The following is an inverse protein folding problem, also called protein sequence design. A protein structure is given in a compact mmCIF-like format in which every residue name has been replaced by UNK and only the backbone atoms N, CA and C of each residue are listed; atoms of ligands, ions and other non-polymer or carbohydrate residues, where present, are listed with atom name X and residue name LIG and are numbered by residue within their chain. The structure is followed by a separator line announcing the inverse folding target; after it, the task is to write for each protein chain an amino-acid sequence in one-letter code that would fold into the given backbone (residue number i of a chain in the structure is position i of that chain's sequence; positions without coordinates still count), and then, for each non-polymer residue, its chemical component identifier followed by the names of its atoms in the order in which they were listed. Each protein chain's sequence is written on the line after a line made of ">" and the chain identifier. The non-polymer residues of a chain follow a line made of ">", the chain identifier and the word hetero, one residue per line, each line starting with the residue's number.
data_IF_664654505613
#
_entry.id   IF_664654505613
#
_cell.length_a   1.000
_cell.length_b   1.000
_cell.length_c   1.000
_cell.angle_alpha   90.00
_cell.angle_beta   90.00
_cell.angle_gamma   90.00
#
_symmetry.space_group_name_H-M   'P 1'
#
loop_
_entity.id
_entity.type
_entity.pdbx_description
1 polymer ?
#
# COMPACT_ATOMS: atom_id res chain seq x y z
N UNK A 1 5.43 -9.43 34.85
CA UNK A 1 5.18 -8.29 34.51
C UNK A 1 4.20 -7.95 33.63
N UNK A 2 3.51 -7.57 33.61
CA UNK A 2 1.40 -7.14 32.60
C UNK A 2 2.16 -6.07 32.24
N UNK A 3 2.10 -5.75 30.87
CA UNK A 3 2.49 -4.43 29.94
C UNK A 3 1.32 -3.56 30.12
N UNK A 4 1.27 -2.25 30.67
CA UNK A 4 0.34 -1.37 30.62
C UNK A 4 0.01 -0.87 29.23
N UNK A 5 -1.98 -0.83 29.31
CA UNK A 5 -2.42 -0.43 28.53
C UNK A 5 -1.64 0.33 27.19
N UNK A 6 -0.80 1.47 27.80
CA UNK A 6 -0.21 2.54 26.54
C UNK A 6 0.80 1.96 25.86
N UNK A 7 1.44 0.60 26.22
CA UNK A 7 2.30 -0.28 25.47
C UNK A 7 1.85 -1.26 24.18
N UNK A 8 0.82 -1.68 24.64
CA UNK A 8 -0.10 -2.35 23.81
C UNK A 8 -0.64 -1.91 22.20
N UNK A 9 -1.26 -0.37 22.48
CA UNK A 9 -1.52 0.34 21.81
C UNK A 9 -0.66 1.16 20.70
N UNK A 10 1.03 1.86 21.49
CA UNK A 10 1.68 2.38 21.05
C UNK A 10 2.14 0.96 19.64
N UNK A 11 1.89 -0.42 20.37
CA UNK A 11 2.38 -1.53 19.56
C UNK A 11 1.88 -1.72 18.14
N UNK A 12 0.15 -1.69 18.47
CA UNK A 12 -0.54 -2.10 17.60
C UNK A 12 -0.98 -0.59 16.17
N UNK A 13 -0.19 0.41 16.56
CA UNK A 13 -0.55 1.76 16.03
C UNK A 13 0.51 2.08 15.01
N UNK A 14 2.25 1.08 15.23
CA UNK A 14 3.21 1.00 14.85
C UNK A 14 2.76 0.17 13.37
N UNK A 15 2.61 -1.45 14.02
CA UNK A 15 1.85 -2.16 12.84
C UNK A 15 0.85 -1.76 12.09
N UNK A 16 0.00 -0.78 12.42
CA UNK A 16 -1.16 -0.28 11.48
C UNK A 16 -0.12 0.85 10.63
N UNK A 17 0.88 1.52 10.48
CA UNK A 17 1.51 2.30 9.83
C UNK A 17 2.57 1.75 8.85
N UNK A 18 3.04 0.27 9.62
CA UNK A 18 4.06 -0.59 8.97
C UNK A 18 3.48 -1.21 7.79
N UNK A 19 2.16 -1.99 7.97
CA UNK A 19 1.61 -2.69 6.81
C UNK A 19 0.64 -1.37 6.13
N UNK A 20 0.44 -0.07 6.48
CA UNK A 20 0.13 0.81 5.45
C UNK A 20 1.27 1.19 4.32
N UNK A 21 2.21 1.38 5.41
CA UNK A 21 3.22 1.67 4.42
C UNK A 21 3.80 0.57 3.25
N UNK A 22 3.79 -0.38 3.51
CA UNK A 22 3.55 -1.36 2.96
C UNK A 22 2.37 -1.90 1.97
N UNK A 23 1.43 -1.67 1.84
CA UNK A 23 0.40 -1.26 0.72
C UNK A 23 0.56 -0.42 0.43
N UNK A 24 1.15 0.69 0.48
CA UNK A 24 1.07 1.91 -0.49
C UNK A 24 2.49 1.70 -1.11
N UNK A 25 3.60 1.27 -0.62
CA UNK A 25 4.79 0.61 -1.52
C UNK A 25 4.36 -0.45 -2.33
N UNK A 26 3.29 -1.35 -2.33
CA UNK A 26 3.01 -2.28 -3.39
C UNK A 26 2.10 -1.83 -4.20
N UNK A 27 1.30 -0.81 -3.98
CA UNK A 27 0.33 -0.01 -4.90
C UNK A 27 1.47 0.53 -5.96
N UNK A 28 2.26 1.17 -5.08
CA UNK A 28 3.65 1.88 -6.28
C UNK A 28 3.94 1.43 -7.24
N UNK A 29 4.33 -0.10 -6.71
CA UNK A 29 4.97 -1.15 -7.74
C UNK A 29 4.53 -1.24 -8.67
N UNK A 30 2.85 -1.11 -8.63
CA UNK A 30 2.05 -2.10 -9.16
C UNK A 30 1.79 -0.30 -10.15
N UNK A 31 1.32 0.54 -9.71
CA UNK A 31 1.02 1.76 -10.93
C UNK A 31 2.60 1.97 -11.80
N UNK A 32 3.77 1.68 -11.11
CA UNK A 32 4.78 1.93 -11.98
C UNK A 32 4.94 0.77 -13.46
N UNK A 33 4.88 -0.79 -12.76
CA UNK A 33 4.60 -1.72 -13.32
C UNK A 33 3.44 -1.58 -14.72
N UNK A 34 2.19 -0.25 -14.23
CA UNK A 34 1.30 -0.20 -15.62
C UNK A 34 1.77 0.94 -16.11
N UNK A 35 2.74 1.79 -15.70
CA UNK A 35 3.50 3.46 -16.77
C UNK A 35 4.19 2.93 -17.57
N UNK A 36 5.22 1.56 -17.27
CA UNK A 36 6.41 0.70 -17.65
C UNK A 36 6.09 0.18 -18.66
N UNK A 37 4.53 -0.19 -18.59
CA UNK A 37 4.19 -1.19 -19.79
C UNK A 37 3.85 -0.63 -21.39
N UNK A 38 3.75 1.07 -21.62
CA UNK A 38 3.66 1.55 -22.76
C UNK A 38 5.33 1.32 -23.56
N UNK A 39 6.07 2.21 -22.36
CA UNK A 39 8.04 2.02 -23.01
C UNK A 39 7.77 0.62 -23.36
N UNK A 40 7.39 -0.65 -22.49
CA UNK A 40 7.72 -1.74 -22.98
C UNK A 40 7.30 -1.94 -24.49
N UNK A 41 6.40 -1.78 -24.21
CA UNK A 41 5.30 -2.00 -26.16
C UNK A 41 6.08 -1.26 -26.99
N UNK A 42 6.56 -0.30 -26.78
CA UNK A 42 7.75 0.72 -27.84
C UNK A 42 8.94 0.56 -27.76
N UNK A 43 9.47 -0.65 -27.32
CA UNK A 43 10.58 -1.11 -27.46
C UNK A 43 10.42 -2.31 -28.29
N UNK A 44 9.17 -3.70 -27.55
CA UNK A 44 9.18 -4.49 -28.42
C UNK A 44 8.54 -4.20 -30.00
N UNK A 45 8.22 -2.53 -30.38
CA UNK A 45 7.97 -2.29 -31.43
C UNK A 45 9.42 -1.82 -31.91
N UNK A 46 10.48 -1.90 -31.51
CA UNK A 46 11.35 -1.74 -32.43
C UNK A 46 12.46 -0.32 -32.14
N UNK A 47 11.56 0.55 -31.25
CA UNK A 47 12.04 1.90 -30.86
C UNK A 47 13.41 1.56 -30.04
N UNK A 48 14.57 1.95 -30.21
CA UNK A 48 16.07 1.64 -30.11
C UNK A 48 15.85 2.51 -28.04
N UNK A 49 15.92 1.61 -27.39
CA UNK A 49 15.97 1.82 -25.86
C UNK A 49 16.84 2.99 -25.26
N UNK A 50 17.41 3.55 -25.63
CA UNK A 50 17.71 5.19 -26.17
C UNK A 50 17.02 6.16 -26.16
N UNK A 51 16.20 5.94 -26.77
CA UNK A 51 14.86 6.70 -27.44
C UNK A 51 13.66 6.61 -26.00
N UNK A 52 13.67 5.89 -25.41
CA UNK A 52 12.39 5.59 -24.73
C UNK A 52 12.55 6.56 -23.40
N UNK A 53 11.55 7.11 -23.24
CA UNK A 53 11.92 8.11 -22.22
C UNK A 53 10.93 7.21 -20.78
N UNK A 54 11.57 6.36 -20.05
CA UNK A 54 10.78 5.64 -18.95
C UNK A 54 10.75 6.64 -17.64
N UNK A 55 11.03 7.76 -17.55
CA UNK A 55 10.92 8.68 -16.45
C UNK A 55 9.90 9.32 -17.06
N UNK A 56 9.84 9.55 -18.06
CA UNK A 56 8.75 10.85 -18.08
C UNK A 56 7.27 9.54 -18.54
N UNK A 57 7.34 8.37 -18.86
CA UNK A 57 5.90 7.47 -18.53
C UNK A 57 5.60 7.13 -17.09
N UNK A 58 6.68 7.59 -16.12
CA UNK A 58 6.31 7.01 -14.71
C UNK A 58 5.43 8.54 -14.12
N UNK A 59 3.78 8.41 -14.40
CA UNK A 59 2.88 10.17 -13.79
C UNK A 59 2.41 9.66 -12.63
N UNK A 60 3.41 8.97 -11.63
CA UNK A 60 2.90 8.94 -9.96
C UNK A 60 3.08 10.39 -9.33
N UNK A 61 2.99 11.27 -9.60
CA UNK A 61 2.30 12.22 -9.20
C UNK A 61 1.44 12.44 -8.86
N UNK A 62 0.18 12.05 -9.82
CA UNK A 62 -0.99 12.55 -10.27
C UNK A 62 -2.19 10.74 -9.20
N UNK A 63 -1.17 10.16 -8.95
CA UNK A 63 -2.15 9.04 -8.41
C UNK A 63 -1.42 8.62 -7.08
N UNK A 64 -0.27 9.07 -6.78
CA UNK A 64 0.03 9.18 -4.92
C UNK A 64 -1.04 9.43 -4.60
N UNK A 65 -1.87 10.23 -3.89
CA UNK A 65 -3.28 10.57 -3.70
C UNK A 65 -4.15 9.64 -3.46
N UNK A 66 -4.65 8.67 -4.67
CA UNK A 66 -5.54 7.72 -4.67
C UNK A 66 -4.89 6.16 -3.83
N UNK A 67 -3.36 6.16 -4.56
CA UNK A 67 -2.30 5.04 -3.77
C UNK A 67 -2.30 5.49 -1.55
N UNK A 68 -2.23 6.69 -1.69
CA UNK A 68 -2.45 6.32 -0.01
C UNK A 68 -3.94 7.00 0.29
N UNK A 69 -5.03 6.92 -0.61
CA UNK A 69 -6.49 7.05 0.09
C UNK A 69 -6.29 5.37 0.13
N UNK A 70 -6.25 4.34 -0.86
CA UNK A 70 -6.60 3.31 -1.25
C UNK A 70 -5.77 2.16 -0.16
N UNK A 71 -4.60 2.76 0.31
CA UNK A 71 -3.38 2.13 1.19
C UNK A 71 -4.60 2.02 2.95
N UNK A 72 -4.27 3.51 3.28
CA UNK A 72 -5.16 3.68 4.79
C UNK A 72 -6.77 3.12 4.54
N UNK A 73 -7.29 3.04 3.40
CA UNK A 73 -8.50 2.69 3.17
C UNK A 73 -9.07 0.65 3.48
N UNK A 74 -7.69 0.34 3.18
CA UNK A 74 -7.67 -1.25 2.92
C UNK A 74 -6.86 -1.63 4.59
N UNK A 75 -5.94 -0.87 4.93
CA UNK A 75 -6.16 -0.68 6.59
C UNK A 75 -6.78 -0.76 7.64
N UNK A 76 -6.87 0.42 7.64
CA UNK A 76 -8.63 0.76 8.41
C UNK A 76 -9.86 -0.51 8.54
N UNK A 77 -10.22 -0.96 7.54
CA UNK A 77 -11.61 -1.74 7.08
C UNK A 77 -10.57 -3.12 7.76
N UNK A 78 -9.29 -3.59 7.55
CA UNK A 78 -8.71 -4.55 8.54
C UNK A 78 -8.74 -4.16 9.46
N UNK A 79 -8.25 -2.94 10.17
CA UNK A 79 -8.49 -2.98 11.59
C UNK A 79 -9.72 -2.73 12.39
N UNK A 80 -10.89 -2.44 11.81
CA UNK A 80 -12.51 -2.19 11.97
C UNK A 80 -12.83 -3.71 11.81
N UNK A 81 -12.42 -4.42 11.37
CA UNK A 81 -12.42 -6.47 11.05
C UNK A 81 -11.85 -6.89 12.30
N UNK A 82 -10.75 -6.93 12.47
CA UNK A 82 -10.13 -7.57 13.79
C UNK A 82 -10.37 -6.93 15.08
N UNK A 83 -10.92 -5.67 15.57
CA UNK A 83 -11.87 -5.19 16.47
C UNK A 83 -12.89 -6.16 16.77
N UNK A 84 -14.00 -6.21 15.70
CA UNK A 84 -15.12 -7.39 16.00
C UNK A 84 -14.98 -8.53 15.94
N UNK A 85 -13.62 -9.08 15.37
CA UNK A 85 -13.62 -10.92 16.09
C UNK A 85 -13.22 -10.63 17.03
N UNK A 86 -12.23 -9.86 17.87
CA UNK A 86 -11.68 -9.68 19.22
C UNK A 86 -12.86 -9.60 20.15
N UNK A 87 -14.48 -8.77 19.61
CA UNK A 87 -15.23 -8.70 20.52
C UNK A 87 -15.96 -9.99 20.59
N UNK A 88 -16.37 -10.19 19.57
CA UNK A 88 -17.30 -11.93 19.02
C UNK A 88 -16.57 -12.78 20.12
N UNK A 89 -14.91 -12.98 20.35
CA UNK A 89 -14.62 -13.78 20.74
C UNK A 89 -14.74 -13.38 22.72
N UNK A 90 -14.83 -12.49 22.94
CA UNK A 90 -15.42 -11.96 24.19
C UNK A 90 -16.37 -12.22 24.70
N UNK A 91 -17.16 -12.28 23.63
CA UNK A 91 -18.79 -12.64 24.01
C UNK A 91 -19.65 -14.11 24.12
N UNK A 92 -18.09 -14.54 23.61
CA UNK A 92 -18.57 -16.54 23.41
C UNK A 92 -18.03 -17.47 24.80
N UNK A 93 -17.14 -16.84 25.44
CA UNK A 93 -16.43 -17.25 26.69
C UNK A 93 -16.93 -17.04 27.82
#
# INVERSE_FOLDING_TARGET
>A
MVPTRGQFMKSKLKYFAISTLISIFSLTVIFMLFDLYIPLGDFFGGVPFRNINFWSAIHLEPKLPYIIGIGIALNYKKLKRKKNCDTVDLYRG
#
